data_IF_890890390201
#
_entry.id   IF_890890390201
#
_cell.length_a   1.000
_cell.length_b   1.000
_cell.length_c   1.000
_cell.angle_alpha   90.00
_cell.angle_beta   90.00
_cell.angle_gamma   90.00
#
_symmetry.space_group_name_H-M   'P 1'
#
loop_
_entity.id
_entity.type
_entity.pdbx_description
1 polymer ?
#
# COMPACT_ATOMS: atom_id res chain seq x y z
N UNK A 1 -10.78 10.53 -26.71
CA UNK A 1 -12.14 9.57 -26.34
C UNK A 1 -11.22 8.25 -27.01
N UNK A 2 -11.29 7.37 -26.52
CA UNK A 2 -11.16 5.75 -26.30
C UNK A 2 -12.44 4.85 -26.94
N UNK A 3 -14.04 5.65 -26.87
CA UNK A 3 -15.16 5.22 -27.23
C UNK A 3 -15.21 3.95 -26.13
N UNK A 4 -14.86 3.76 -24.96
CA UNK A 4 -15.47 2.83 -24.31
C UNK A 4 -16.66 3.45 -23.71
N UNK A 5 -17.36 4.54 -23.18
CA UNK A 5 -18.51 4.82 -23.05
C UNK A 5 -18.29 6.60 -23.67
N UNK A 6 -19.92 6.85 -23.87
CA UNK A 6 -20.42 8.16 -24.35
C UNK A 6 -19.67 9.34 -23.48
N UNK A 7 -19.42 10.24 -24.11
CA UNK A 7 -18.27 11.25 -23.50
C UNK A 7 -19.15 12.69 -23.94
N UNK A 8 -20.02 13.48 -23.33
CA UNK A 8 -20.22 14.86 -23.46
C UNK A 8 -18.93 15.61 -23.93
N UNK A 9 -18.97 16.35 -25.33
CA UNK A 9 -17.96 17.70 -25.96
C UNK A 9 -18.85 18.69 -25.85
N UNK A 10 -17.66 19.49 -25.22
CA UNK A 10 -17.81 20.98 -25.37
C UNK A 10 -17.31 21.53 -26.54
N UNK A 11 -17.96 22.59 -27.58
CA UNK A 11 -17.50 22.87 -28.84
C UNK A 11 -16.74 23.67 -28.08
N UNK A 12 -15.48 23.96 -28.89
CA UNK A 12 -14.35 24.83 -29.00
C UNK A 12 -13.32 24.78 -27.13
N UNK A 13 -13.94 23.81 -26.57
CA UNK A 13 -12.88 23.32 -25.71
C UNK A 13 -12.08 21.82 -25.83
N UNK A 14 -12.88 21.08 -26.30
CA UNK A 14 -12.70 19.78 -26.42
C UNK A 14 -12.39 18.98 -27.82
N UNK A 15 -11.16 18.55 -27.61
CA UNK A 15 -10.33 18.75 -29.08
C UNK A 15 -10.03 17.03 -29.03
N UNK A 16 -9.61 16.38 -29.97
CA UNK A 16 -9.41 15.02 -30.43
C UNK A 16 -7.63 15.16 -30.09
N UNK A 17 -7.45 14.16 -29.18
CA UNK A 17 -5.71 13.71 -29.12
C UNK A 17 -5.28 13.56 -30.35
N UNK A 18 -5.79 12.42 -31.20
CA UNK A 18 -5.26 11.93 -32.22
C UNK A 18 -4.79 13.34 -33.26
N UNK A 19 -6.07 13.58 -33.86
CA UNK A 19 -5.75 14.69 -34.99
C UNK A 19 -4.55 15.95 -34.35
N UNK A 20 -4.87 16.53 -33.08
CA UNK A 20 -3.58 17.06 -32.39
C UNK A 20 -2.54 16.58 -32.39
N UNK A 21 -2.10 15.57 -31.79
CA UNK A 21 -0.64 15.09 -31.63
C UNK A 21 -0.36 15.21 -33.41
N UNK A 22 -1.37 14.53 -34.36
CA UNK A 22 -0.52 14.50 -35.86
C UNK A 22 -0.32 16.01 -36.26
N UNK A 23 -0.43 17.46 -35.98
CA UNK A 23 -0.86 18.42 -36.49
C UNK A 23 1.12 18.97 -35.57
N UNK A 24 1.18 18.50 -34.54
CA UNK A 24 2.39 18.17 -33.70
C UNK A 24 3.77 17.59 -33.72
N UNK A 25 3.67 16.75 -34.71
CA UNK A 25 4.52 15.44 -34.47
C UNK A 25 6.00 15.97 -34.52
N UNK A 26 5.79 17.36 -35.66
CA UNK A 26 7.05 17.74 -36.09
C UNK A 26 7.91 18.95 -35.18
N UNK A 27 7.08 19.04 -34.01
CA UNK A 27 6.53 20.59 -33.07
C UNK A 27 8.22 20.22 -32.31
N UNK A 28 8.90 21.36 -32.83
CA UNK A 28 10.36 20.93 -31.64
C UNK A 28 9.99 21.55 -30.26
N UNK A 29 10.04 21.23 -29.20
CA UNK A 29 9.73 21.85 -28.05
C UNK A 29 11.03 21.70 -27.20
N UNK A 30 11.48 22.94 -27.01
CA UNK A 30 12.83 22.57 -26.20
C UNK A 30 13.10 22.17 -24.68
N UNK A 31 13.78 21.64 -24.08
CA UNK A 31 14.14 21.39 -22.75
C UNK A 31 13.91 22.55 -21.93
N UNK A 32 13.22 23.01 -20.75
CA UNK A 32 13.29 24.32 -20.15
C UNK A 32 14.40 23.31 -19.08
N UNK A 33 15.21 24.66 -18.56
CA UNK A 33 16.59 24.39 -17.83
C UNK A 33 15.70 25.00 -16.28
N UNK A 34 15.46 24.56 -15.22
CA UNK A 34 15.32 25.11 -13.76
C UNK A 34 16.13 24.69 -12.93
N UNK A 35 16.37 25.00 -12.04
CA UNK A 35 16.45 25.02 -10.59
C UNK A 35 16.68 23.48 -9.98
N UNK A 36 17.39 22.41 -9.35
CA UNK A 36 17.16 21.34 -8.99
C UNK A 36 15.84 21.33 -7.70
N UNK A 37 15.92 22.48 -7.15
CA UNK A 37 14.68 22.93 -6.43
C UNK A 37 13.48 23.42 -7.01
N UNK A 38 13.61 23.84 -8.43
CA UNK A 38 12.10 23.78 -8.30
C UNK A 38 11.30 22.54 -9.00
N UNK A 39 9.69 23.20 -8.31
CA UNK A 39 9.07 21.79 -7.96
C UNK A 39 8.38 21.17 -9.10
N UNK A 40 8.50 20.24 -9.23
CA UNK A 40 8.26 18.97 -10.42
C UNK A 40 6.68 19.01 -11.13
N UNK A 41 6.03 18.41 -10.21
CA UNK A 41 4.45 18.22 -9.85
C UNK A 41 4.11 18.12 -8.47
N UNK A 42 3.17 18.10 -8.69
CA UNK A 42 1.98 17.73 -7.27
C UNK A 42 0.80 16.60 -7.41
N UNK A 43 0.97 16.29 -6.39
CA UNK A 43 0.00 14.86 -6.45
C UNK A 43 -1.03 14.63 -5.12
N UNK A 44 -2.16 14.69 -5.25
CA UNK A 44 -2.80 14.98 -4.45
C UNK A 44 -3.53 13.25 -3.81
N UNK A 45 -3.39 13.55 -1.87
CA UNK A 45 -3.66 12.48 -1.40
C UNK A 45 -4.95 12.79 -0.93
N UNK A 46 -6.04 11.72 -0.19
CA UNK A 46 -6.72 11.75 0.69
C UNK A 46 -5.77 11.64 2.23
N UNK A 47 -5.91 13.51 2.56
CA UNK A 47 -5.22 13.65 4.43
C UNK A 47 -6.52 12.92 5.15
N UNK A 48 -5.39 12.32 6.01
CA UNK A 48 -6.21 12.18 7.59
C UNK A 48 -7.11 13.01 8.03
N UNK A 49 -7.05 14.49 7.92
CA UNK A 49 -8.30 15.52 8.23
C UNK A 49 -9.41 15.54 7.29
N UNK A 50 -9.59 14.51 6.36
CA UNK A 50 -10.70 14.81 5.55
C UNK A 50 -10.76 16.01 4.18
N UNK A 51 -9.56 16.80 4.03
CA UNK A 51 -9.46 17.62 3.11
C UNK A 51 -8.23 16.66 2.33
N UNK A 52 -8.24 16.40 0.97
CA UNK A 52 -6.79 16.34 0.29
C UNK A 52 -5.83 17.29 0.54
N UNK A 53 -4.39 16.58 0.33
CA UNK A 53 -3.59 17.69 0.39
C UNK A 53 -2.51 17.28 -1.09
N UNK A 54 -2.03 18.20 -1.40
CA UNK A 54 -1.20 18.34 -2.53
C UNK A 54 0.43 17.84 -2.29
N UNK A 55 0.57 16.64 -2.21
CA UNK A 55 2.11 16.18 -2.04
C UNK A 55 3.00 16.81 -2.95
N UNK A 56 4.16 18.26 -3.02
CA UNK A 56 4.78 18.58 -3.98
C UNK A 56 6.29 18.32 -3.80
N UNK A 57 6.86 18.11 -4.88
CA UNK A 57 7.95 17.49 -5.31
C UNK A 57 8.62 18.44 -5.58
N UNK A 58 10.02 18.75 -5.79
CA UNK A 58 11.22 18.86 -6.49
C UNK A 58 11.91 18.65 -7.76
N UNK A 59 12.22 18.73 -8.27
CA UNK A 59 12.79 18.22 -9.80
C UNK A 59 14.32 17.58 -9.37
N UNK A 60 15.42 18.39 -9.31
CA UNK A 60 16.56 17.66 -8.63
C UNK A 60 16.42 16.88 -7.80
N UNK A 61 16.21 16.28 -6.60
CA UNK A 61 16.07 15.70 -5.24
C UNK A 61 15.76 14.47 -5.75
N UNK A 62 14.42 14.79 -6.76
CA UNK A 62 13.42 13.36 -6.78
C UNK A 62 14.33 12.38 -8.02
N UNK A 63 14.44 13.20 -8.89
CA UNK A 63 15.49 12.62 -10.01
C UNK A 63 16.65 11.91 -9.47
N UNK A 64 17.52 12.74 -8.42
CA UNK A 64 18.53 11.73 -7.66
C UNK A 64 17.85 10.28 -6.95
N UNK A 65 16.98 10.78 -5.78
CA UNK A 65 16.25 9.37 -5.51
C UNK A 65 15.46 8.46 -6.13
N UNK A 66 15.25 8.92 -7.46
CA UNK A 66 14.74 7.67 -8.16
C UNK A 66 15.87 7.22 -9.00
N UNK A 67 16.84 7.79 -9.60
CA UNK A 67 18.17 7.12 -10.29
C UNK A 67 18.81 6.05 -9.34
N UNK A 68 18.87 6.57 -7.70
CA UNK A 68 19.46 5.93 -6.73
C UNK A 68 18.89 4.23 -6.15
N UNK A 69 17.58 4.60 -6.31
CA UNK A 69 16.46 3.15 -5.63
C UNK A 69 16.32 2.75 -7.08
N UNK A 70 16.44 2.95 -8.50
CA UNK A 70 16.25 1.79 -9.37
C UNK A 70 17.68 1.17 -9.28
N UNK A 71 18.47 1.98 -9.28
CA UNK A 71 19.95 1.01 -9.36
C UNK A 71 19.95 0.07 -7.92
N UNK A 72 20.05 1.00 -6.49
CA UNK A 72 20.67 -0.17 -5.27
C UNK A 72 19.65 -0.96 -4.83
N UNK A 73 18.26 -0.48 -5.08
CA UNK A 73 17.06 -1.24 -4.05
C UNK A 73 16.64 -2.06 -5.58
N UNK A 74 15.89 -1.52 -6.73
CA UNK A 74 15.34 -2.69 -7.68
C UNK A 74 16.17 -3.23 -8.82
N UNK A 75 17.72 -3.52 -8.58
CA UNK A 75 18.49 -3.63 -9.37
C UNK A 75 18.38 -3.81 -11.29
N UNK A 76 17.98 -2.57 -11.46
CA UNK A 76 17.84 -1.42 -12.72
C UNK A 76 19.21 -1.29 -13.47
N UNK A 77 19.27 -1.69 -14.58
CA UNK A 77 20.54 -1.18 -15.57
C UNK A 77 19.92 -1.04 -16.82
N UNK A 78 21.18 0.21 -17.00
CA UNK A 78 20.54 0.60 -18.77
C UNK A 78 20.22 -0.29 -19.55
N UNK A 79 19.32 0.15 -20.52
CA UNK A 79 18.75 -1.01 -21.52
C UNK A 79 18.05 -2.11 -21.11
N UNK A 80 17.77 -2.43 -19.82
CA UNK A 80 17.07 -3.41 -19.53
C UNK A 80 15.43 -3.12 -19.33
N UNK A 81 14.48 -4.02 -18.75
CA UNK A 81 13.31 -3.81 -19.28
C UNK A 81 12.90 -4.04 -18.18
N UNK A 82 11.74 -2.74 -17.15
CA UNK A 82 11.20 -3.09 -16.32
C UNK A 82 10.01 -2.96 -16.36
N UNK A 83 9.03 -3.59 -15.49
CA UNK A 83 7.51 -3.40 -15.51
C UNK A 83 7.04 -3.13 -13.66
N UNK A 84 6.14 -2.37 -14.21
CA UNK A 84 5.21 -2.11 -12.60
C UNK A 84 4.36 -2.17 -13.10
N UNK A 85 3.45 -3.10 -11.93
CA UNK A 85 1.76 -3.03 -12.25
C UNK A 85 0.90 -2.28 -11.46
N UNK A 86 1.41 -1.23 -11.01
CA UNK A 86 0.56 -0.04 -10.34
C UNK A 86 -0.16 0.42 -11.53
N UNK A 87 -0.96 2.20 -11.18
CA UNK A 87 -1.90 2.61 -11.49
C UNK A 87 -0.82 3.88 -11.49
N UNK A 88 -1.12 4.33 -13.24
CA UNK A 88 -0.52 5.80 -13.02
C UNK A 88 -0.97 6.58 -12.37
N UNK A 89 -1.60 6.55 -11.76
CA UNK A 89 -2.26 7.86 -11.04
C UNK A 89 -2.03 7.64 -9.58
N UNK A 90 -0.99 6.92 -9.03
CA UNK A 90 -0.35 7.14 -7.63
C UNK A 90 0.88 7.46 -7.35
N UNK A 91 1.67 7.20 -6.43
CA UNK A 91 3.28 7.93 -6.63
C UNK A 91 3.93 6.71 -7.01
N UNK A 92 3.52 5.44 -6.97
CA UNK A 92 3.97 4.18 -7.38
C UNK A 92 4.25 4.39 -9.11
N UNK A 93 3.31 4.80 -9.58
CA UNK A 93 3.41 5.03 -10.97
C UNK A 93 4.30 6.12 -11.74
N UNK A 94 4.02 7.22 -11.24
CA UNK A 94 4.84 8.33 -11.25
C UNK A 94 6.31 8.00 -10.88
N UNK A 95 7.00 7.30 -9.89
CA UNK A 95 8.16 6.71 -9.30
C UNK A 95 8.63 5.99 -10.55
N UNK A 96 7.62 4.81 -10.62
CA UNK A 96 8.34 3.41 -10.89
C UNK A 96 7.20 2.90 -12.08
N UNK A 97 6.70 3.68 -12.80
CA UNK A 97 6.31 3.22 -14.62
C UNK A 97 6.95 4.46 -15.12
N UNK A 98 7.08 5.91 -14.66
CA UNK A 98 7.40 6.89 -15.82
C UNK A 98 8.69 7.27 -14.97
N UNK A 99 9.10 8.01 -14.13
CA UNK A 99 10.45 8.93 -13.60
C UNK A 99 11.69 7.50 -13.66
N UNK A 100 11.72 6.95 -12.73
CA UNK A 100 12.56 6.08 -12.31
C UNK A 100 13.18 5.19 -13.27
N UNK A 101 12.15 4.45 -14.39
CA UNK A 101 13.02 3.29 -15.11
C UNK A 101 13.73 4.47 -16.35
N UNK A 102 13.16 5.24 -16.88
CA UNK A 102 13.35 6.37 -18.01
C UNK A 102 14.87 7.00 -17.46
N UNK A 103 15.26 7.15 -15.90
CA UNK A 103 16.30 8.23 -15.33
C UNK A 103 16.93 6.99 -15.23
N UNK A 104 16.82 5.65 -15.10
CA UNK A 104 17.78 4.76 -15.04
C UNK A 104 18.26 3.93 -16.56
N UNK A 105 17.98 4.51 -17.49
CA UNK A 105 18.26 4.27 -18.92
C UNK A 105 17.35 2.85 -18.93
N UNK A 106 16.45 2.15 -18.29
CA UNK A 106 15.65 1.19 -18.98
C UNK A 106 13.99 1.48 -20.18
N UNK A 107 14.03 0.43 -20.51
CA UNK A 107 12.63 0.61 -21.18
C UNK A 107 11.56 0.14 -19.81
N UNK A 108 10.32 0.54 -20.05
CA UNK A 108 9.23 0.78 -19.00
C UNK A 108 7.85 0.18 -19.55
N UNK A 109 7.11 -1.07 -19.09
CA UNK A 109 6.20 -1.24 -19.55
C UNK A 109 4.94 -0.62 -18.27
N UNK A 110 3.97 -0.06 -19.35
CA UNK A 110 2.78 0.48 -19.04
C UNK A 110 1.76 -0.38 -19.49
N UNK A 111 1.33 -0.90 -18.71
CA UNK A 111 0.08 -1.93 -18.99
C UNK A 111 -1.47 -1.61 -18.54
N UNK A 112 -2.37 -1.60 -19.54
CA UNK A 112 -3.36 -1.33 -18.92
C UNK A 112 -4.10 -2.80 -18.92
N UNK A 113 -4.75 -3.12 -18.11
CA UNK A 113 -5.34 -4.05 -17.68
C UNK A 113 -5.60 -4.67 -16.52
N UNK A 114 -6.28 -5.57 -15.92
CA UNK A 114 -6.21 -6.38 -14.97
C UNK A 114 -4.87 -7.46 -14.55
N UNK A 115 -4.69 -8.52 -13.46
CA UNK A 115 -3.58 -9.37 -13.66
C UNK A 115 -4.18 -10.74 -13.82
N UNK A 116 -5.54 -10.75 -14.34
CA UNK A 116 -6.14 -11.86 -14.67
C UNK A 116 -6.87 -11.98 -15.89
N UNK A 117 -6.78 -10.99 -16.74
CA UNK A 117 -7.27 -10.43 -18.13
C UNK A 117 -6.50 -10.62 -19.06
N UNK A 118 -6.34 -11.24 -20.15
CA UNK A 118 -7.37 -12.28 -20.68
C UNK A 118 -7.34 -13.31 -19.71
N UNK A 119 -6.11 -14.03 -19.27
CA UNK A 119 -5.70 -14.70 -18.05
C UNK A 119 -4.84 -14.41 -17.07
N UNK A 120 -4.64 -15.38 -16.26
CA UNK A 120 -3.79 -15.16 -15.11
C UNK A 120 -2.00 -14.96 -15.33
N UNK A 121 -2.11 -15.43 -16.94
CA UNK A 121 -0.64 -15.64 -17.11
C UNK A 121 0.08 -14.32 -18.16
N UNK A 122 -1.35 -13.52 -18.28
CA UNK A 122 -0.48 -12.15 -18.73
C UNK A 122 0.17 -11.75 -18.38
N UNK A 123 0.83 -11.55 -17.30
CA UNK A 123 1.95 -10.15 -16.56
C UNK A 123 3.05 -11.56 -16.99
N UNK A 124 2.97 -13.24 -16.68
CA UNK A 124 4.39 -13.69 -16.97
C UNK A 124 4.49 -13.49 -18.66
N UNK A 125 3.44 -13.71 -19.31
CA UNK A 125 3.74 -13.49 -20.94
C UNK A 125 4.60 -12.54 -21.41
N UNK A 126 4.12 -11.26 -20.77
CA UNK A 126 4.79 -9.80 -20.74
C UNK A 126 6.30 -9.52 -20.44
N UNK A 127 6.57 -11.01 -18.86
CA UNK A 127 8.24 -10.66 -18.44
C UNK A 127 8.82 -11.53 -19.97
N UNK A 128 8.30 -12.59 -20.01
CA UNK A 128 9.25 -13.33 -21.09
C UNK A 128 9.06 -13.00 -22.45
N UNK A 129 8.32 -12.11 -23.02
CA UNK A 129 8.15 -11.42 -24.34
C UNK A 129 9.38 -10.32 -24.01
N UNK A 130 9.33 -9.64 -23.11
CA UNK A 130 10.07 -7.93 -22.82
C UNK A 130 11.49 -8.22 -22.25
N UNK A 131 11.68 -9.37 -21.79
CA UNK A 131 12.68 -10.32 -20.93
C UNK A 131 12.85 -9.08 -19.85
N UNK A 132 11.73 -8.96 -19.28
CA UNK A 132 11.52 -7.75 -17.98
C UNK A 132 12.39 -8.50 -16.89
N UNK A 133 13.49 -7.46 -16.43
CA UNK A 133 14.53 -8.17 -15.23
C UNK A 133 14.21 -7.77 -14.14
N UNK A 134 12.68 -6.70 -13.64
CA UNK A 134 12.67 -6.36 -12.01
C UNK A 134 11.26 -5.94 -12.36
N UNK A 135 10.24 -6.64 -11.64
CA UNK A 135 8.90 -6.31 -11.51
C UNK A 135 8.37 -5.57 -10.12
N UNK A 136 7.68 -4.76 -10.22
CA UNK A 136 7.00 -4.20 -9.23
C UNK A 136 5.73 -4.38 -9.12
N UNK A 137 4.94 -4.78 -8.06
CA UNK A 137 3.10 -4.76 -7.92
C UNK A 137 2.74 -4.49 -6.53
N UNK A 138 1.49 -4.73 -6.09
CA UNK A 138 1.26 -4.80 -5.07
C UNK A 138 0.60 -6.23 -4.28
N UNK A 139 0.26 -6.08 -2.86
CA UNK A 139 0.14 -7.58 -2.46
C UNK A 139 -1.12 -8.00 -2.84
N UNK A 140 -2.33 -6.84 -3.04
CA UNK A 140 -3.14 -7.28 -3.34
C UNK A 140 -3.79 -8.08 -4.68
N UNK A 141 -2.89 -7.54 -5.70
CA UNK A 141 -2.27 -8.34 -6.86
C UNK A 141 -2.44 -9.82 -7.07
N UNK A 142 -1.24 -10.08 -5.86
CA UNK A 142 -0.27 -11.34 -5.64
C UNK A 142 -1.72 -12.14 -4.65
N UNK A 143 -2.25 -11.69 -4.19
CA UNK A 143 -3.08 -12.34 -3.08
C UNK A 143 -4.43 -12.91 -4.49
N UNK A 144 -4.69 -12.17 -5.73
CA UNK A 144 -5.42 -12.37 -6.84
C UNK A 144 -5.10 -13.78 -7.73
N UNK A 145 -4.06 -13.56 -7.91
CA UNK A 145 -3.13 -14.38 -8.54
C UNK A 145 -2.92 -15.67 -8.12
N UNK A 146 -2.84 -15.89 -6.63
CA UNK A 146 -3.03 -16.51 -6.05
C UNK A 146 -4.83 -17.40 -5.69
N UNK A 147 -5.25 -16.92 -5.91
CA UNK A 147 -6.51 -17.46 -6.25
C UNK A 147 -6.68 -17.94 -7.47
N UNK A 148 -5.56 -18.37 -8.73
CA UNK A 148 -6.16 -18.48 -9.77
C UNK A 148 -5.15 -19.84 -10.01
N UNK A 149 -5.94 -20.96 -10.99
CA UNK A 149 -4.98 -21.87 -11.42
C UNK A 149 -3.30 -21.46 -11.54
N UNK A 150 -2.41 -22.57 -10.06
CA UNK A 150 -1.04 -22.18 -9.91
C UNK A 150 0.04 -22.10 -11.61
N UNK A 151 -0.83 -23.09 -12.68
CA UNK A 151 -0.28 -23.56 -14.02
C UNK A 151 0.26 -22.38 -14.19
N UNK A 152 -0.12 -21.16 -14.50
CA UNK A 152 -0.22 -19.49 -15.10
C UNK A 152 1.39 -19.41 -15.10
N UNK A 153 1.59 -19.73 -12.95
CA UNK A 153 3.19 -19.23 -13.21
C UNK A 153 4.17 -19.92 -14.12
N UNK A 154 4.08 -21.06 -14.41
CA UNK A 154 5.04 -22.01 -14.66
C UNK A 154 4.92 -22.09 -16.68
N UNK A 155 4.14 -21.18 -17.06
CA UNK A 155 3.67 -21.56 -18.41
C UNK A 155 4.32 -20.54 -19.21
N UNK A 156 5.06 -19.34 -18.25
CA UNK A 156 6.02 -18.94 -19.38
C UNK A 156 7.86 -19.07 -18.82
N UNK A 157 8.99 -18.34 -19.46
CA UNK A 157 9.88 -18.65 -18.70
C UNK A 157 10.62 -17.06 -18.33
N UNK A 158 10.43 -17.01 -17.10
CA UNK A 158 11.10 -15.80 -16.13
C UNK A 158 12.13 -15.81 -15.63
N UNK A 159 13.54 -16.67 -16.99
CA UNK A 159 14.51 -16.80 -16.14
C UNK A 159 15.62 -15.15 -16.52
N UNK A 160 14.84 -14.58 -17.12
CA UNK A 160 15.20 -13.21 -16.75
C UNK A 160 14.94 -11.92 -16.07
N UNK A 161 13.86 -12.66 -15.36
CA UNK A 161 13.26 -11.61 -13.96
C UNK A 161 14.12 -11.88 -12.52
N UNK A 162 15.31 -11.05 -11.86
CA UNK A 162 15.86 -11.24 -10.60
C UNK A 162 15.09 -10.68 -9.59
N UNK A 163 14.00 -10.26 -9.46
CA UNK A 163 13.25 -9.92 -8.43
C UNK A 163 11.59 -9.83 -8.62
N UNK A 164 10.89 -9.83 -7.45
CA UNK A 164 9.99 -8.93 -7.52
C UNK A 164 9.64 -7.98 -6.25
N UNK A 165 9.66 -7.39 -6.32
CA UNK A 165 8.98 -5.69 -5.45
C UNK A 165 7.75 -5.74 -5.24
N UNK A 166 7.23 -5.62 -4.27
CA UNK A 166 6.29 -5.17 -3.76
C UNK A 166 6.03 -4.11 -2.46
N UNK A 167 4.79 -3.38 -2.73
CA UNK A 167 4.50 -2.19 -2.00
C UNK A 167 3.06 -1.32 -1.72
N UNK A 168 3.11 -0.65 -0.64
CA UNK A 168 1.40 -0.37 -0.75
C UNK A 168 0.74 -1.11 0.35
N UNK A 169 0.62 -2.03 0.37
CA UNK A 169 -0.02 -2.54 1.91
C UNK A 169 1.15 -3.93 2.00
N UNK A 170 0.82 -4.26 3.62
CA UNK A 170 1.69 -5.38 4.22
C UNK A 170 1.38 -6.84 3.48
N UNK A 171 2.45 -7.04 3.05
CA UNK A 171 2.47 -8.58 2.67
C UNK A 171 2.59 -9.70 3.78
N UNK A 172 1.02 -10.32 3.60
CA UNK A 172 1.66 -11.67 4.42
C UNK A 172 2.50 -12.79 4.10
N UNK A 173 2.90 -13.24 5.09
CA UNK A 173 3.88 -14.59 5.22
C UNK A 173 3.39 -15.63 3.93
N UNK A 174 1.94 -16.21 4.13
CA UNK A 174 1.22 -17.01 3.35
C UNK A 174 1.43 -17.04 2.02
N UNK A 175 1.31 -15.63 1.73
CA UNK A 175 1.26 -15.18 0.38
C UNK A 175 2.73 -14.72 -0.18
N UNK A 176 3.90 -14.60 0.74
CA UNK A 176 5.38 -14.04 0.23
C UNK A 176 5.70 -15.84 -0.30
N UNK A 177 5.55 -16.20 0.96
CA UNK A 177 5.85 -18.01 0.62
C UNK A 177 5.17 -18.39 -0.78
N UNK A 178 4.47 -18.53 -1.39
CA UNK A 178 3.67 -18.86 -2.27
C UNK A 178 4.13 -18.39 -3.38
N UNK A 179 4.42 -16.74 -3.89
CA UNK A 179 4.57 -16.10 -5.11
C UNK A 179 5.81 -16.61 -4.70
N UNK A 180 7.28 -16.50 -4.10
CA UNK A 180 8.17 -16.80 -3.82
C UNK A 180 8.94 -18.33 -4.07
N UNK A 181 8.37 -19.06 -4.20
CA UNK A 181 8.02 -20.86 -4.54
C UNK A 181 7.87 -20.83 -5.85
N UNK A 182 6.75 -20.28 -6.03
CA UNK A 182 6.48 -19.99 -7.58
C UNK A 182 7.23 -19.48 -8.52
N UNK A 183 7.51 -18.49 -8.55
CA UNK A 183 9.22 -17.86 -8.95
C UNK A 183 10.12 -18.24 -9.04
N UNK A 184 10.59 -18.79 -7.95
CA UNK A 184 11.99 -19.09 -7.69
C UNK A 184 12.91 -18.23 -7.18
N UNK A 185 12.46 -16.74 -7.09
CA UNK A 185 13.15 -15.41 -7.06
C UNK A 185 12.39 -15.02 -5.55
N UNK A 186 13.39 -14.12 -5.58
CA UNK A 186 13.20 -13.10 -4.00
C UNK A 186 12.23 -12.27 -4.14
N UNK A 187 11.45 -12.46 -3.28
CA UNK A 187 10.11 -11.42 -3.04
C UNK A 187 10.98 -10.00 -2.08
N UNK A 188 10.69 -9.00 -2.24
CA UNK A 188 11.43 -7.78 -1.59
C UNK A 188 10.27 -6.76 -1.62
N UNK A 189 9.88 -6.39 -0.15
CA UNK A 189 8.65 -5.66 0.44
C UNK A 189 9.91 -4.27 0.40
N UNK A 190 8.86 -3.32 0.28
CA UNK A 190 8.74 -2.20 0.49
C UNK A 190 7.97 -1.14 1.19
N UNK A 191 8.69 -0.37 2.13
CA UNK A 191 7.59 0.65 2.50
C UNK A 191 8.10 1.83 2.36
N UNK A 192 6.67 2.75 2.09
CA UNK A 192 7.00 4.59 1.68
C UNK A 192 6.07 4.88 1.64
N UNK A 193 5.81 6.04 1.66
CA UNK A 193 4.68 7.00 1.35
C UNK A 193 4.23 7.84 0.60
N UNK A 194 3.43 8.51 -0.49
CA UNK A 194 3.30 9.28 -1.33
C UNK A 194 4.01 10.32 -0.82
N UNK A 195 4.45 11.07 0.62
CA UNK A 195 5.18 12.07 1.12
C UNK A 195 6.67 11.70 0.50
N UNK A 196 7.26 9.99 0.82
CA UNK A 196 9.14 10.04 0.72
C UNK A 196 9.06 9.98 -0.99
N UNK A 197 8.11 9.47 -1.46
CA UNK A 197 8.41 9.83 -3.63
C UNK A 197 9.10 7.89 -3.49
N UNK A 198 10.02 7.28 -2.24
CA UNK A 198 10.65 6.87 -3.02
C UNK A 198 10.91 5.63 -1.63
N UNK A 199 11.78 4.25 -1.56
CA UNK A 199 11.35 3.28 -0.23
C UNK A 199 12.24 4.45 1.27
N UNK A 200 11.52 4.25 1.89
CA UNK A 200 12.03 4.29 3.46
C UNK A 200 12.66 2.97 3.75
N UNK A 201 11.86 1.87 4.02
CA UNK A 201 11.93 0.72 4.28
C UNK A 201 12.64 -0.42 3.10
N UNK A 202 13.60 -1.01 2.95
CA UNK A 202 13.62 -2.02 1.38
C UNK A 202 15.15 -2.67 1.97
N UNK A 203 15.21 -3.41 1.02
CA UNK A 203 16.61 -4.62 1.34
C UNK A 203 17.40 -3.86 0.06
N UNK A 204 18.40 -3.46 0.18
CA UNK A 204 19.23 -2.78 -0.51
C UNK A 204 20.45 -3.53 -1.64
N UNK A 205 19.61 -4.49 -2.44
CA UNK A 205 20.79 -5.58 -2.62
C UNK A 205 21.73 -5.67 -4.45
N UNK A 206 21.54 -4.53 -4.55
CA UNK A 206 22.02 -3.31 -5.32
C UNK A 206 23.62 -3.36 -4.79
N UNK A 207 23.46 -2.95 -3.49
CA UNK A 207 24.97 -2.92 -3.02
C UNK A 207 25.86 -4.18 -2.20
N UNK A 208 24.66 -4.61 -1.41
CA UNK A 208 24.83 -6.01 -0.69
C UNK A 208 24.11 -6.99 -0.59
N UNK A 209 24.06 -8.32 -0.72
CA UNK A 209 23.49 -9.48 -0.29
C UNK A 209 22.54 -9.94 0.65
N UNK A 210 22.29 -8.88 1.22
CA UNK A 210 21.30 -8.63 2.37
C UNK A 210 19.98 -9.81 2.36
N UNK A 211 19.83 -10.59 3.43
CA UNK A 211 18.52 -11.59 3.47
C UNK A 211 17.48 -10.42 3.37
N UNK A 212 16.21 -11.44 2.87
CA UNK A 212 14.96 -10.76 3.22
C UNK A 212 14.29 -11.79 4.17
N UNK A 213 13.70 -11.00 4.69
CA UNK A 213 12.51 -11.71 6.26
C UNK A 213 10.61 -11.79 5.70
N UNK A 214 10.37 -12.55 5.53
CA UNK A 214 8.90 -12.22 5.52
C UNK A 214 8.10 -11.36 5.92
N UNK A 215 7.08 -10.83 6.03
CA UNK A 215 6.49 -9.96 6.80
C UNK A 215 7.41 -8.55 6.83
N UNK A 216 8.47 -8.23 6.75
CA UNK A 216 9.62 -7.17 7.07
C UNK A 216 9.66 -6.05 5.66
N UNK A 217 9.54 -5.26 5.28
CA UNK A 217 9.99 -4.25 4.39
C UNK A 217 11.52 -4.17 4.67
N UNK A 218 12.46 -4.95 5.41
CA UNK A 218 13.77 -4.50 5.68
C UNK A 218 14.16 -3.66 6.01
N UNK A 219 15.11 -2.67 5.67
CA UNK A 219 16.04 -1.98 7.08
C UNK A 219 16.20 -0.55 5.94
N UNK A 220 15.84 0.18 7.00
CA UNK A 220 16.38 1.80 6.73
C UNK A 220 17.27 2.19 5.35
N UNK A 221 16.76 2.39 4.15
CA UNK A 221 17.31 2.83 3.20
C UNK A 221 18.76 4.48 3.36
N UNK A 222 19.50 4.19 2.53
CA UNK A 222 20.23 5.19 2.53
C UNK A 222 19.59 6.68 2.47
N UNK A 223 20.48 7.18 3.56
CA UNK A 223 19.77 8.52 3.60
C UNK A 223 18.47 9.34 4.75
N UNK A 224 17.80 7.84 4.52
CA UNK A 224 17.16 8.27 5.97
C UNK A 224 17.40 8.12 7.74
N UNK A 225 17.18 8.91 8.80
CA UNK A 225 17.32 8.44 9.67
C UNK A 225 16.22 7.74 10.38
N UNK A 226 16.13 6.49 10.48
CA UNK A 226 14.37 5.89 10.74
C UNK A 226 14.47 5.05 12.25
N UNK A 227 13.86 6.18 13.33
CA UNK A 227 13.78 5.86 14.67
C UNK A 227 12.53 5.52 15.24
N UNK A 228 12.17 4.36 15.95
CA UNK A 228 11.03 3.52 17.05
C UNK A 228 10.64 5.02 18.17
N UNK A 229 9.64 6.00 18.02
CA UNK A 229 9.65 6.67 19.23
C UNK A 229 8.26 6.42 19.69
N UNK A 230 8.23 6.24 21.28
CA UNK A 230 7.25 5.98 21.89
C UNK A 230 6.26 7.39 21.79
N UNK A 231 5.07 7.09 21.78
CA UNK A 231 4.02 8.12 21.47
C UNK A 231 3.60 8.88 22.52
N UNK A 232 4.03 8.47 23.68
CA UNK A 232 3.18 8.77 25.23
C UNK A 232 4.38 9.84 25.31
N UNK A 233 5.91 9.57 25.84
CA UNK A 233 6.97 9.56 26.19
C UNK A 233 7.82 10.94 25.13
N UNK A 234 7.67 10.47 23.92
CA UNK A 234 8.44 11.25 22.93
C UNK A 234 9.77 10.66 22.77
N UNK A 235 9.96 9.38 23.80
CA UNK A 235 11.48 8.81 23.62
C UNK A 235 11.79 7.63 22.82
N UNK A 236 12.87 7.70 21.96
CA UNK A 236 13.30 6.86 21.28
C UNK A 236 12.98 5.56 21.98
N UNK A 237 12.25 4.40 21.05
CA UNK A 237 12.71 3.10 21.76
C UNK A 237 14.05 2.08 20.88
N UNK A 238 15.21 2.12 21.62
CA UNK A 238 16.48 1.97 21.28
C UNK A 238 16.68 -0.11 21.17
N UNK A 239 15.57 -0.55 21.90
CA UNK A 239 15.56 -2.08 22.14
C UNK A 239 14.89 -2.54 20.63
N UNK A 240 15.13 -4.15 20.92
CA UNK A 240 14.51 -4.93 19.74
C UNK A 240 13.11 -5.29 20.60
N UNK A 241 12.04 -5.43 19.57
CA UNK A 241 10.59 -5.70 19.80
C UNK A 241 9.48 -4.94 20.65
N UNK A 242 10.37 -3.77 20.16
CA UNK A 242 9.63 -2.83 21.46
C UNK A 242 8.30 -1.80 20.21
N UNK A 243 7.07 -1.97 20.47
CA UNK A 243 6.41 -0.82 19.65
C UNK A 243 6.37 0.23 19.43
N UNK A 244 6.58 1.06 18.58
CA UNK A 244 6.62 2.92 18.78
C UNK A 244 6.29 3.36 16.92
N UNK A 245 6.01 4.45 17.35
CA UNK A 245 5.68 5.50 15.92
C UNK A 245 6.86 5.01 15.09
N UNK A 246 6.73 5.06 13.82
CA UNK A 246 8.03 4.91 12.87
C UNK A 246 7.94 6.41 12.59
N UNK A 247 9.14 6.68 12.69
CA UNK A 247 9.47 8.49 12.26
C UNK A 247 11.23 8.77 11.99
N UNK A 248 10.81 9.87 11.38
CA UNK A 248 12.06 10.22 10.57
C UNK A 248 12.88 11.41 11.01
N UNK A 249 14.19 11.03 11.12
CA UNK A 249 14.96 12.21 12.15
C UNK A 249 15.63 12.93 11.04
N UNK A 250 15.31 14.09 10.76
CA UNK A 250 15.07 15.37 9.68
C UNK A 250 17.05 15.37 9.54
N UNK A 251 17.48 15.72 8.33
CA UNK A 251 15.92 16.72 7.50
C UNK A 251 15.87 14.87 6.65
N UNK A 252 14.63 15.05 6.08
CA UNK A 252 14.51 14.54 4.63
C UNK A 252 15.56 14.09 3.95
N UNK A 253 15.93 12.65 3.39
CA UNK A 253 16.37 12.83 1.92
C UNK A 253 16.16 13.34 0.67
N UNK A 254 16.92 13.80 -0.46
CA UNK A 254 15.90 14.31 -1.94
C UNK A 254 14.93 13.31 -2.44
N UNK A 255 13.96 14.04 -3.26
CA UNK A 255 12.84 13.15 -3.15
C UNK A 255 12.08 13.06 -2.20
N UNK A 256 11.94 13.33 -1.30
CA UNK A 256 10.84 13.79 -0.32
C UNK A 256 10.20 15.27 -0.79
N UNK A 257 8.49 14.76 -0.12
CA UNK A 257 8.01 16.23 -0.35
C UNK A 257 8.98 17.28 0.29
N UNK A 258 9.00 18.53 -0.40
CA UNK A 258 9.28 20.00 -0.07
C UNK A 258 8.55 20.50 0.96
N UNK A 259 6.58 20.07 0.39
CA UNK A 259 5.60 20.60 1.17
C UNK A 259 4.42 20.29 0.96
N UNK A 260 3.29 20.98 1.00
CA UNK A 260 1.92 20.85 0.77
C UNK A 260 1.16 21.84 0.06
N UNK A 261 1.38 21.54 -1.16
CA UNK A 261 0.91 22.58 -1.99
C UNK A 261 -0.22 24.03 -1.63
N UNK A 262 0.68 25.22 -1.53
CA UNK A 262 -0.38 26.16 -1.41
C UNK A 262 -0.55 26.22 0.00
N UNK A 263 -0.19 25.28 1.16
CA UNK A 263 -0.37 24.72 2.57
C UNK A 263 0.50 24.54 3.27
N UNK A 264 1.63 25.77 3.75
CA UNK A 264 2.83 25.23 4.17
C UNK A 264 2.51 25.60 6.06
N UNK A 265 1.87 25.77 6.58
CA UNK A 265 1.29 25.68 7.85
C UNK A 265 1.34 24.43 8.25
N UNK A 266 0.46 23.41 7.16
CA UNK A 266 -0.37 22.25 7.63
C UNK A 266 0.52 21.17 7.20
N UNK A 267 1.85 21.58 6.13
CA UNK A 267 3.10 21.00 6.25
C UNK A 267 3.89 20.41 7.58
N UNK A 268 4.18 21.47 7.99
CA UNK A 268 4.88 21.95 9.36
C UNK A 268 4.03 21.21 10.41
N UNK A 269 2.72 21.94 10.48
CA UNK A 269 1.85 20.89 11.79
C UNK A 269 1.98 19.80 11.35
N UNK A 270 1.35 18.98 9.92
CA UNK A 270 1.63 17.47 10.32
C UNK A 270 2.56 16.75 10.42
N UNK A 271 3.42 16.76 9.74
CA UNK A 271 4.76 16.26 9.67
C UNK A 271 5.91 16.17 10.57
N UNK A 272 5.68 17.69 11.16
CA UNK A 272 7.22 17.73 12.27
C UNK A 272 6.47 18.43 13.72
N UNK A 273 5.54 18.54 13.88
CA UNK A 273 5.41 18.88 14.93
C UNK A 273 4.94 18.51 15.99
N UNK A 274 4.81 16.87 15.77
CA UNK A 274 4.25 15.72 16.98
C UNK A 274 5.40 15.83 18.08
N UNK A 275 6.92 16.16 17.90
CA UNK A 275 7.28 16.19 18.95
C UNK A 275 8.13 17.77 19.34
N UNK A 276 7.38 18.19 19.67
CA UNK A 276 8.50 19.86 20.24
C UNK A 276 9.66 19.67 20.78
N UNK A 277 10.74 20.82 19.94
CA UNK A 277 11.96 20.89 19.87
C UNK A 277 12.94 19.70 19.05
N UNK A 278 12.38 18.83 18.22
CA UNK A 278 12.71 18.05 17.62
C UNK A 278 12.78 17.75 16.03
N UNK A 279 13.12 17.70 15.05
CA UNK A 279 13.12 17.39 13.61
C UNK A 279 12.88 16.52 13.07
N UNK A 280 11.51 16.42 13.91
CA UNK A 280 11.34 14.64 13.54
C UNK A 280 9.95 14.53 12.42
N UNK A 281 9.87 13.84 11.43
CA UNK A 281 8.85 14.00 10.43
C UNK A 281 7.98 12.28 11.01
N UNK A 282 7.02 12.64 11.03
CA UNK A 282 5.88 11.25 11.35
C UNK A 282 5.51 10.76 10.28
N UNK A 283 5.77 9.50 10.08
CA UNK A 283 5.08 8.58 9.17
C UNK A 283 3.37 8.52 9.77
N UNK A 284 3.08 8.71 10.96
CA UNK A 284 1.89 8.16 11.03
C UNK A 284 1.44 6.26 11.08
N UNK A 285 2.96 5.71 11.34
CA UNK A 285 2.59 4.23 11.01
C UNK A 285 3.57 3.67 12.24
N UNK A 286 3.11 2.51 13.20
CA UNK A 286 3.25 1.50 14.25
C UNK A 286 4.44 0.71 13.50
N UNK A 287 5.40 0.15 13.91
CA UNK A 287 6.47 -0.24 13.48
C UNK A 287 7.13 -1.15 14.79
N UNK A 288 7.55 -2.01 14.81
CA UNK A 288 8.76 -2.65 15.55
C UNK A 288 10.00 -2.98 14.89
N UNK A 289 11.18 -3.02 15.42
CA UNK A 289 12.45 -3.32 15.15
C UNK A 289 12.32 -5.00 15.23
N UNK A 290 13.04 -5.67 15.10
CA UNK A 290 13.85 -6.93 15.43
C UNK A 290 14.84 -6.74 16.12
N UNK A 291 15.73 -8.21 16.51
CA UNK A 291 17.27 -8.08 16.91
C UNK A 291 18.15 -7.50 16.04
N UNK A 292 18.04 -8.24 14.87
CA UNK A 292 18.97 -7.77 13.83
C UNK A 292 18.87 -6.58 12.78
N UNK A 293 17.44 -5.49 13.09
CA UNK A 293 17.29 -4.22 13.10
C UNK A 293 16.53 -4.14 11.47
N UNK A 294 15.60 -5.34 11.30
CA UNK A 294 14.68 -5.28 10.21
C UNK A 294 13.83 -4.78 11.06
N UNK A 295 12.19 -3.78 10.24
CA UNK A 295 11.61 -3.14 10.73
C UNK A 295 10.26 -3.68 9.83
N UNK A 296 9.00 -4.19 11.12
CA UNK A 296 7.93 -4.29 10.27
C UNK A 296 7.06 -3.55 10.83
N UNK A 297 6.25 -2.86 9.96
CA UNK A 297 4.65 -2.02 9.37
C UNK A 297 3.33 -2.87 10.46
N UNK A 298 3.24 -2.34 11.71
CA UNK A 298 1.86 -2.93 12.35
C UNK A 298 0.69 -1.88 11.69
N UNK A 299 0.43 -1.19 11.24
CA UNK A 299 -0.35 -0.50 10.73
C UNK A 299 -0.20 1.39 11.00
N UNK A 300 -1.55 1.68 10.50
CA UNK A 300 -1.50 3.23 10.96
C UNK A 300 -1.93 3.55 12.35
N UNK A 301 -1.04 4.54 12.74
CA UNK A 301 -1.47 5.25 14.00
C UNK A 301 -3.03 5.84 14.87
N UNK A 302 -3.70 5.85 13.45
CA UNK A 302 -4.92 6.43 13.51
C UNK A 302 -6.16 4.79 13.05
N UNK A 303 -5.79 4.08 12.67
CA UNK A 303 -6.14 2.62 12.63
C UNK A 303 -5.86 1.45 14.12
N UNK A 304 -5.48 2.34 14.60
CA UNK A 304 -5.30 1.59 16.56
C UNK A 304 -6.74 1.30 17.21
N UNK A 305 -6.78 0.27 17.84
CA UNK A 305 -8.15 0.25 18.70
C UNK A 305 -7.66 0.36 20.12
N UNK A 306 -8.39 1.18 20.19
CA UNK A 306 -8.24 1.27 22.21
C UNK A 306 -8.92 0.29 22.87
N UNK A 307 -8.73 -0.48 22.97
CA UNK A 307 -9.39 -1.53 24.14
C UNK A 307 -9.40 -1.62 25.38
N UNK A 308 -10.24 -1.32 26.44
CA UNK A 308 -9.69 -0.76 27.74
C UNK A 308 -8.77 -0.64 28.37
N UNK A 309 -7.86 0.60 27.45
CA UNK A 309 -6.27 1.41 27.55
C UNK A 309 -5.33 0.52 27.21
N UNK A 310 -6.17 -1.12 26.41
CA UNK A 310 -4.64 -1.32 25.25
C UNK A 310 -4.79 -1.10 23.70
N UNK A 311 -3.38 -0.85 23.26
CA UNK A 311 -3.47 -0.46 22.59
C UNK A 311 -3.45 -1.41 21.07
N UNK A 312 -4.55 -1.83 20.29
CA UNK A 312 -4.13 -2.93 19.05
C UNK A 312 -4.07 -2.47 17.96
N UNK A 313 -2.82 -3.17 17.25
CA UNK A 313 -2.78 -3.16 15.50
C UNK A 313 -4.18 -3.94 15.15
N UNK A 314 -4.58 -3.03 14.07
CA UNK A 314 -5.74 -3.70 13.49
C UNK A 314 -5.07 -4.74 12.75
N UNK A 315 -3.73 -4.44 11.81
CA UNK A 315 -3.38 -5.80 10.99
C UNK A 315 -2.82 -6.93 12.11
N UNK A 316 -2.44 -6.75 13.16
CA UNK A 316 -1.92 -7.64 14.19
C UNK A 316 -3.52 -8.87 14.20
N UNK A 317 -4.54 -8.06 14.24
CA UNK A 317 -5.81 -8.79 14.72
C UNK A 317 -6.29 -9.61 13.09
N UNK A 318 -5.82 -8.74 11.58
CA UNK A 318 -5.97 -9.56 10.46
C UNK A 318 -5.36 -10.42 10.22
N UNK A 319 -4.17 -10.52 10.68
CA UNK A 319 -3.04 -11.28 10.31
C UNK A 319 -3.21 -12.71 11.24
N UNK A 320 -3.52 -12.85 12.58
CA UNK A 320 -4.57 -13.52 13.23
C UNK A 320 -5.72 -14.43 12.61
N UNK A 321 -6.62 -13.85 11.77
CA UNK A 321 -8.03 -13.95 11.62
C UNK A 321 -7.22 -14.37 10.10
N UNK A 322 -6.25 -13.69 9.31
CA UNK A 322 -6.14 -14.86 8.12
C UNK A 322 -5.51 -15.98 7.76
N UNK A 323 -4.86 -16.48 9.26
CA UNK A 323 -3.88 -17.36 9.36
C UNK A 323 -5.22 -18.96 9.37
N UNK A 324 -6.49 -18.45 9.91
CA UNK A 324 -7.99 -19.57 9.55
C UNK A 324 -7.83 -20.12 8.12
N UNK A 325 -7.76 -21.31 7.82
CA UNK A 325 -7.80 -21.92 6.44
C UNK A 325 -9.02 -21.52 5.73
N UNK A 326 -10.00 -21.04 6.17
CA UNK A 326 -11.25 -20.80 5.24
C UNK A 326 -11.20 -19.33 4.99
N UNK A 327 -10.48 -18.56 5.60
CA UNK A 327 -10.25 -17.03 5.52
C UNK A 327 -9.87 -16.30 4.16
N UNK A 328 -10.50 -15.91 3.22
CA UNK A 328 -9.55 -15.36 2.34
C UNK A 328 -8.92 -13.66 2.49
N UNK A 329 -9.60 -12.69 3.21
CA UNK A 329 -9.53 -11.44 3.30
C UNK A 329 -10.04 -11.45 4.28
N UNK A 330 -9.38 -10.37 5.29
CA UNK A 330 -10.32 -9.55 6.32
C UNK A 330 -10.19 -7.99 6.54
N UNK A 331 -10.83 -7.31 7.02
CA UNK A 331 -10.67 -6.09 7.33
C UNK A 331 -11.29 -5.92 9.03
N UNK A 332 -10.14 -5.16 9.67
CA UNK A 332 -10.63 -5.36 11.10
C UNK A 332 -10.78 -3.49 11.60
N UNK A 333 -11.58 -2.75 11.99
CA UNK A 333 -11.96 -1.82 12.71
C UNK A 333 -12.39 -1.52 13.84
N UNK A 334 -11.58 -0.58 14.42
CA UNK A 334 -12.05 -0.10 16.06
C UNK A 334 -13.41 0.20 15.75
N UNK A 335 -14.53 -0.10 16.48
CA UNK A 335 -15.60 0.44 17.08
C UNK A 335 -16.27 0.87 18.27
N UNK A 336 -16.94 1.89 18.54
CA UNK A 336 -17.00 3.13 19.63
C UNK A 336 -17.66 2.08 20.48
N UNK A 337 -17.21 1.41 22.24
CA UNK A 337 -17.77 0.88 23.18
C UNK A 337 -18.10 1.48 24.44
N UNK A 338 -19.34 1.41 24.96
CA UNK A 338 -19.59 2.30 25.96
C UNK A 338 -18.51 2.24 27.36
N UNK A 339 -18.33 0.85 27.34
CA UNK A 339 -17.02 0.19 28.84
C UNK A 339 -15.97 0.28 28.60
N UNK A 340 -15.22 -0.31 27.17
CA UNK A 340 -13.92 -0.61 26.80
C UNK A 340 -13.34 0.42 25.66
N UNK A 341 -14.08 1.69 25.58
CA UNK A 341 -14.15 2.99 24.67
C UNK A 341 -14.26 2.23 23.15
N UNK A 342 -13.09 1.31 22.91
CA UNK A 342 -13.97 0.65 21.66
C UNK A 342 -13.43 -0.85 21.97
N UNK A 343 -13.95 -1.61 20.69
CA UNK A 343 -13.58 -3.42 20.61
C UNK A 343 -13.38 -3.23 18.88
N UNK A 344 -12.53 -4.32 18.55
CA UNK A 344 -12.38 -4.73 17.54
C UNK A 344 -13.64 -5.29 16.91
N UNK A 345 -14.23 -5.53 15.31
CA UNK A 345 -14.90 -5.22 15.03
C UNK A 345 -14.40 -5.95 13.51
N UNK A 346 -14.38 -7.19 12.56
CA UNK A 346 -14.00 -8.08 11.78
C UNK A 346 -14.88 -8.22 10.51
N UNK A 347 -14.38 -8.04 9.24
CA UNK A 347 -15.19 -8.23 8.06
C UNK A 347 -14.56 -8.84 7.48
N UNK A 348 -14.66 -10.49 7.59
CA UNK A 348 -13.72 -11.67 6.53
C UNK A 348 -14.42 -12.03 4.99
N UNK A 349 -13.58 -12.14 3.94
CA UNK A 349 -14.34 -13.13 2.81
C UNK A 349 -13.55 -14.20 2.79
N UNK A 350 -14.61 -15.00 2.69
CA UNK A 350 -14.23 -16.55 2.46
C UNK A 350 -13.95 -17.03 1.17
N UNK A 351 -13.08 -17.87 1.62
CA UNK A 351 -12.73 -18.97 0.32
C UNK A 351 -13.41 -20.25 0.30
N UNK A 352 -14.35 -20.48 1.25
CA UNK A 352 -15.39 -21.34 0.61
C UNK A 352 -16.99 -20.84 1.43
N UNK A 353 -17.39 -20.04 0.91
CA UNK A 353 -18.45 -19.16 1.48
C UNK A 353 -19.66 -20.48 1.79
N UNK A 354 -19.95 -21.64 1.74
CA UNK A 354 -21.16 -22.14 1.54
C UNK A 354 -20.96 -22.41 3.24
N UNK A 355 -19.47 -22.34 3.78
CA UNK A 355 -19.76 -22.78 5.33
C UNK A 355 -20.02 -21.78 6.12
N UNK A 356 -20.54 -20.40 5.86
CA UNK A 356 -21.61 -19.47 6.60
C UNK A 356 -23.16 -18.95 5.30
N UNK A 357 -23.48 -20.43 4.73
CA UNK A 357 -24.57 -19.91 3.84
C UNK A 357 -25.55 -19.91 4.90
N UNK A 358 -25.83 -20.64 6.36
CA UNK A 358 -26.76 -20.73 7.46
C UNK A 358 -25.90 -19.88 8.99
N UNK A 359 -27.03 -19.75 9.42
CA UNK A 359 -26.38 -19.15 10.57
C UNK A 359 -25.91 -19.93 11.64
N UNK A 360 -26.18 -21.08 11.56
CA UNK A 360 -25.26 -21.78 12.72
C UNK A 360 -24.33 -22.22 12.03
N UNK A 361 -23.42 -22.14 10.85
CA UNK A 361 -22.72 -22.17 10.31
C UNK A 361 -21.64 -21.22 10.48
N UNK A 362 -22.62 -20.08 10.14
CA UNK A 362 -21.75 -18.62 10.41
C UNK A 362 -21.39 -18.56 12.14
N UNK A 363 -21.77 -19.21 13.06
CA UNK A 363 -21.98 -18.75 14.48
C UNK A 363 -20.33 -19.75 14.50
N UNK A 364 -20.64 -20.34 14.33
CA UNK A 364 -19.39 -21.69 14.04
C UNK A 364 -18.48 -21.02 13.87
N UNK A 365 -18.11 -20.69 12.41
CA UNK A 365 -16.45 -20.39 12.45
C UNK A 365 -16.20 -18.86 12.83
N UNK A 366 -17.13 -18.01 13.16
CA UNK A 366 -17.12 -17.09 14.12
C UNK A 366 -16.36 -17.59 15.11
N UNK A 367 -16.86 -18.39 15.77
CA UNK A 367 -16.20 -19.18 17.20
C UNK A 367 -15.10 -19.13 16.94
N UNK A 368 -14.71 -20.26 16.09
CA UNK A 368 -13.46 -20.77 15.56
C UNK A 368 -12.43 -19.55 15.39
N UNK A 369 -12.48 -18.76 14.35
CA UNK A 369 -11.52 -17.22 14.52
C UNK A 369 -11.42 -16.79 15.85
N UNK A 370 -12.50 -16.61 16.51
CA UNK A 370 -12.29 -15.79 17.97
C UNK A 370 -11.80 -16.25 18.72
N UNK A 371 -11.55 -17.82 18.36
CA UNK A 371 -11.02 -18.28 19.49
C UNK A 371 -9.34 -18.38 18.80
N UNK A 372 -9.10 -18.56 17.90
CA UNK A 372 -7.32 -18.42 17.24
C UNK A 372 -7.20 -17.12 17.40
N UNK A 373 -7.80 -16.28 17.56
CA UNK A 373 -7.10 -14.69 18.31
C UNK A 373 -7.14 -14.84 19.36
N UNK A 374 -8.01 -15.53 20.14
CA UNK A 374 -7.62 -15.78 21.71
C UNK A 374 -6.14 -16.05 21.75
N UNK A 375 -6.20 -17.40 21.10
CA UNK A 375 -5.05 -18.19 21.32
C UNK A 375 -3.44 -17.68 21.12
N UNK A 376 -3.72 -16.44 19.74
CA UNK A 376 -2.40 -15.66 19.45
C UNK A 376 -2.32 -14.77 20.23
N UNK A 377 -2.86 -13.80 20.23
CA UNK A 377 -3.39 -12.37 20.68
C UNK A 377 -3.64 -12.09 22.10
N UNK A 378 -4.22 -13.09 22.59
CA UNK A 378 -5.24 -13.04 23.97
C UNK A 378 -6.51 -12.37 23.59
N UNK A 379 -6.91 -12.47 25.00
CA UNK A 379 -8.67 -12.24 24.90
C UNK A 379 -8.65 -10.46 24.39
N UNK A 380 -8.11 -9.61 24.96
CA UNK A 380 -8.05 -8.11 24.68
C UNK A 380 -7.96 -7.83 23.25
N UNK A 381 -7.47 -8.88 22.17
CA UNK A 381 -7.21 -8.80 21.19
C UNK A 381 -8.63 -9.25 20.34
N UNK A 382 -9.31 -10.15 20.95
CA UNK A 382 -10.61 -10.81 20.23
C UNK A 382 -11.57 -9.85 19.93
N UNK A 383 -11.76 -9.94 18.45
CA UNK A 383 -13.06 -9.22 18.03
C UNK A 383 -14.19 -9.53 19.01
N UNK A 384 -14.98 -8.64 19.00
CA UNK A 384 -16.59 -8.20 19.23
C UNK A 384 -17.26 -9.08 18.60
N UNK A 385 -17.04 -9.21 17.20
CA UNK A 385 -18.28 -10.08 16.21
C UNK A 385 -16.62 -10.14 15.14
N UNK A 386 -17.06 -11.28 14.33
CA UNK A 386 -16.65 -11.59 13.35
C UNK A 386 -17.97 -11.46 11.56
N UNK A 387 -17.91 -10.89 10.77
CA UNK A 387 -18.95 -10.44 9.79
C UNK A 387 -18.41 -11.21 8.49
N UNK A 388 -19.32 -12.09 8.30
CA UNK A 388 -18.78 -12.38 6.64
C UNK A 388 -19.46 -11.53 5.46
N UNK A 389 -18.57 -11.40 4.61
CA UNK A 389 -19.33 -10.69 3.43
C UNK A 389 -18.48 -11.30 2.03
N UNK A 390 -19.22 -10.81 1.15
CA UNK A 390 -18.77 -11.62 -0.52
C UNK A 390 -17.35 -10.22 -0.90
N UNK A 391 -17.39 -9.61 -0.78
CA UNK A 391 -16.26 -8.31 -0.89
C UNK A 391 -15.81 -7.34 0.06
N UNK A 392 -14.60 -6.62 0.16
CA UNK A 392 -14.40 -5.55 0.81
C UNK A 392 -14.52 -4.51 0.40
N UNK A 393 -14.85 -3.54 1.39
CA UNK A 393 -14.57 -2.03 0.05
C UNK A 393 -13.51 -1.35 0.56
N UNK A 394 -13.03 -1.33 -1.08
CA UNK A 394 -11.53 -1.08 -0.82
C UNK A 394 -11.28 0.36 -2.62
N UNK A 395 -10.90 0.63 -2.62
CA UNK A 395 -10.31 2.06 -3.74
C UNK A 395 -9.79 0.87 -4.90
N UNK A 396 -9.71 1.41 -5.71
CA UNK A 396 -9.53 1.07 -7.14
C UNK A 396 -8.13 0.76 -7.32
N UNK A 397 -7.66 0.66 -6.31
CA UNK A 397 -5.66 0.66 -6.12
C UNK A 397 -5.87 -0.76 -5.43
N UNK A 398 -7.09 -1.04 -4.73
CA UNK A 398 -7.10 -2.22 -3.82
C UNK A 398 -6.71 -1.74 -2.15
N UNK A 399 -6.59 -0.22 -2.12
CA UNK A 399 -6.48 -0.32 -0.58
C UNK A 399 -8.06 -0.26 0.33
N UNK A 400 -8.00 -0.94 1.30
CA UNK A 400 -8.77 -1.59 2.35
C UNK A 400 -9.09 0.44 2.88
N UNK A 401 -10.76 0.74 2.41
CA UNK A 401 -11.30 1.96 3.39
C UNK A 401 -11.76 1.68 4.47
N UNK A 402 -10.80 1.42 5.65
CA UNK A 402 -11.04 0.95 7.25
C UNK A 402 -12.09 1.93 7.48
N UNK A 403 -11.53 3.66 7.38
CA UNK A 403 -12.19 4.68 7.79
C UNK A 403 -14.36 4.63 7.46
N UNK A 404 -14.16 4.18 6.28
CA UNK A 404 -15.47 4.17 5.56
C UNK A 404 -16.45 3.06 6.12
N UNK A 405 -15.92 2.05 6.46
CA UNK A 405 -16.04 0.66 7.23
C UNK A 405 -16.70 1.19 8.49
N UNK A 406 -15.77 1.86 9.20
CA UNK A 406 -16.02 2.21 10.94
C UNK A 406 -16.91 2.76 10.96
N UNK A 407 -17.08 4.24 9.87
CA UNK A 407 -18.29 4.62 10.15
C UNK A 407 -19.33 4.81 10.01
N UNK A 408 -19.49 3.55 8.98
CA UNK A 408 -20.96 2.95 8.49
C UNK A 408 -21.13 1.75 10.24
N UNK A 409 -20.26 1.63 10.83
CA UNK A 409 -20.49 0.60 11.91
C UNK A 409 -20.99 1.26 12.86
N UNK A 410 -20.74 2.73 12.99
CA UNK A 410 -20.66 3.43 14.01
C UNK A 410 -22.20 4.55 13.53
N UNK A 411 -22.90 4.58 12.20
CA UNK A 411 -23.77 4.87 12.48
C UNK A 411 -23.81 6.25 11.27
N UNK A 412 -22.36 6.72 10.62
CA UNK A 412 -21.74 7.96 10.85
C UNK A 412 -21.09 8.16 8.98
N UNK A 413 -21.41 8.95 8.79
CA UNK A 413 -21.32 9.33 7.34
C UNK A 413 -19.88 9.26 6.81
N UNK A 414 -19.77 8.37 5.76
CA UNK A 414 -18.55 7.64 5.41
C UNK A 414 -17.62 8.57 4.44
N UNK A 415 -17.92 9.68 4.70
CA UNK A 415 -17.32 10.20 3.46
C UNK A 415 -17.26 10.10 1.83
N UNK A 416 -16.08 10.99 1.45
CA UNK A 416 -15.46 10.84 -0.32
C UNK A 416 -15.25 9.47 -0.61
N UNK A 417 -16.62 8.72 -1.03
CA UNK A 417 -16.51 7.41 -1.75
C UNK A 417 -15.98 7.56 -3.19
N UNK A 418 -15.14 8.60 -3.60
CA UNK A 418 -15.26 8.93 -5.40
C UNK A 418 -14.04 7.99 -5.84
N UNK A 419 -13.11 7.46 -4.92
CA UNK A 419 -12.04 6.51 -5.43
C UNK A 419 -12.27 5.18 -5.16
N UNK A 420 -13.52 4.56 -4.32
CA UNK A 420 -14.27 3.32 -4.20
C UNK A 420 -14.40 2.39 -5.45
N UNK A 421 -14.06 0.96 -5.76
CA UNK A 421 -13.93 0.33 -6.47
C UNK A 421 -15.75 -0.15 -6.71
N UNK A 422 -15.93 -0.62 -5.82
CA UNK A 422 -17.12 -1.27 -5.61
C UNK A 422 -18.16 -0.55 -4.50
N UNK A 423 -18.91 0.09 -4.81
CA UNK A 423 -20.05 1.26 -3.79
C UNK A 423 -20.80 -0.09 -3.41
N UNK A 424 -21.47 -1.36 -3.23
CA UNK A 424 -22.16 -2.34 -3.01
C UNK A 424 -21.69 -2.90 -1.88
N UNK A 425 -20.19 -2.94 -1.96
CA UNK A 425 -19.29 -3.80 -0.57
C UNK A 425 -19.31 -2.53 0.20
N UNK A 426 -19.39 -1.58 0.38
CA UNK A 426 -19.97 -0.84 1.96
C UNK A 426 -21.21 -0.93 2.44
N UNK A 427 -22.33 -1.10 0.98
CA UNK A 427 -23.97 -1.29 1.19
C UNK A 427 -24.38 -2.50 2.24
N UNK A 428 -23.25 -3.60 1.69
CA UNK A 428 -23.30 -4.84 2.17
C UNK A 428 -23.06 -4.98 3.65
N UNK A 429 -21.86 -3.98 4.38
CA UNK A 429 -21.48 -4.24 5.43
C UNK A 429 -22.55 -2.90 6.49
N UNK A 430 -22.92 -1.99 5.87
CA UNK A 430 -24.03 -1.15 6.05
C UNK A 430 -25.51 -2.30 6.78
N UNK A 431 -25.99 -2.95 5.38
CA UNK A 431 -26.78 -3.97 6.25
C UNK A 431 -26.98 -4.80 6.80
N UNK A 432 -25.63 -5.58 7.05
CA UNK A 432 -24.78 -6.29 7.95
C UNK A 432 -25.33 -5.79 9.52
N UNK A 433 -24.89 -4.46 9.38
CA UNK A 433 -24.52 -4.13 10.71
C UNK A 433 -26.19 -3.35 11.18
N UNK A 434 -26.91 -2.97 10.06
CA UNK A 434 -28.19 -2.50 10.83
C UNK A 434 -29.07 -3.91 10.98
N UNK A 435 -28.41 -5.16 10.69
CA UNK A 435 -29.51 -6.03 10.96
C UNK A 435 -29.35 -7.09 11.98
N UNK A 436 -28.19 -6.72 12.70
CA UNK A 436 -27.88 -7.01 14.35
C UNK A 436 -27.03 -6.24 14.81
N UNK A 437 -28.25 -4.98 15.60
CA UNK A 437 -27.59 -4.27 16.34
C UNK A 437 -26.70 -4.75 17.56
N UNK A 438 -25.57 -3.50 17.73
CA UNK A 438 -24.28 -4.24 18.82
C UNK A 438 -25.04 -4.50 20.67
#
# INVERSE_FOLDING_TARGET
DRGLSPMERTSGRDEDYAPLRERHLAAQVPCTWVDATHPSYTLYTSGTTGRPKGVQRDTGGYAVALTASMRYIFLGQPGETYFSTSDIGWVVGHSYIVYGPLLAGMATIMYEGLPIRPDAGIWWRLVEKYKVTAMFSAPTAVRVLKKQDPRYLKQHDLSSLRALFLAGEPLDEPTARWIADGLGRPIIDNYWQTETGWPILSVARGIEATPTKFGSPGLPMYGYDVKLIDEHSGEELAGANQKGVVTIEGPLPPGCLQTVWGDDARFVSTYWQSLPGRMIYSTFDWGIRDEDGYFFILGRTDDVINVAGHRLGTREIEESISSHPNVAEVAVVGVADALKGQVAMAFAVLKDASQAAHAAGALKLEGEIMKLVDEQLGAVARPSRVRFVSVLPKTRSGKLLRRAIQAVCEGRDPGDLTTIEDPGALQQIKELVQSFPA
#
